data_IF_385664243570
#
_entry.id   IF_385664243570
#
_cell.length_a   1.000
_cell.length_b   1.000
_cell.length_c   1.000
_cell.angle_alpha   90.00
_cell.angle_beta   90.00
_cell.angle_gamma   90.00
#
_symmetry.space_group_name_H-M   'P 1'
#
loop_
_entity.id
_entity.type
_entity.pdbx_description
1 polymer ?
#
# COMPACT_ATOMS: atom_id res chain seq x y z
N UNK A 1 -45.41 -6.15 -51.32
CA UNK A 1 -44.39 -6.76 -51.03
C UNK A 1 -43.53 -7.22 -49.78
N UNK A 2 -43.36 -8.20 -49.17
CA UNK A 2 -43.80 -8.81 -47.96
C UNK A 2 -42.76 -8.13 -47.09
N UNK A 3 -43.68 -7.68 -46.18
CA UNK A 3 -43.00 -7.08 -44.49
C UNK A 3 -42.20 -8.78 -43.64
N UNK A 4 -41.05 -8.00 -43.34
CA UNK A 4 -40.04 -9.20 -42.86
C UNK A 4 -40.25 -8.72 -41.15
N UNK A 5 -40.62 -10.17 -41.00
CA UNK A 5 -41.08 -10.58 -39.40
C UNK A 5 -40.21 -10.99 -38.68
N UNK A 6 -39.98 -10.35 -37.41
CA UNK A 6 -38.85 -10.81 -36.50
C UNK A 6 -38.65 -11.95 -35.94
N UNK A 7 -37.57 -13.41 -35.96
CA UNK A 7 -37.43 -14.19 -34.69
C UNK A 7 -36.43 -13.54 -33.45
N UNK A 8 -37.42 -13.53 -32.58
CA UNK A 8 -37.04 -13.60 -31.68
C UNK A 8 -36.27 -15.43 -30.95
N UNK A 9 -34.90 -15.68 -30.50
CA UNK A 9 -34.55 -16.86 -30.09
C UNK A 9 -34.39 -17.12 -28.98
N UNK A 10 -35.28 -17.25 -28.03
CA UNK A 10 -34.97 -17.46 -26.50
C UNK A 10 -35.21 -19.33 -26.23
N UNK A 11 -33.87 -19.88 -25.50
CA UNK A 11 -34.04 -21.38 -24.95
C UNK A 11 -33.35 -21.09 -23.30
N UNK A 12 -34.37 -20.73 -22.61
CA UNK A 12 -33.92 -21.54 -21.25
C UNK A 12 -34.19 -22.98 -21.75
N UNK A 13 -33.83 -24.09 -20.53
CA UNK A 13 -34.49 -25.11 -20.02
C UNK A 13 -33.52 -26.08 -20.44
N UNK A 14 -32.37 -26.86 -20.25
CA UNK A 14 -31.86 -28.37 -19.99
C UNK A 14 -31.10 -28.46 -18.33
N UNK A 15 -32.95 -29.40 -17.77
CA UNK A 15 -32.04 -29.52 -16.79
C UNK A 15 -33.26 -30.96 -16.35
N UNK A 16 -32.41 -31.70 -15.92
CA UNK A 16 -33.22 -33.67 -15.04
C UNK A 16 -32.42 -34.61 -16.60
N UNK A 17 -32.25 -35.34 -15.91
CA UNK A 17 -32.02 -36.80 -16.15
C UNK A 17 -30.78 -37.17 -16.28
N UNK A 18 -31.13 -38.69 -14.94
CA UNK A 18 -30.22 -39.88 -14.84
C UNK A 18 -29.68 -39.47 -13.78
N UNK A 19 -29.77 -39.61 -12.49
CA UNK A 19 -29.77 -40.40 -11.28
C UNK A 19 -29.58 -42.22 -11.71
N UNK A 20 -28.79 -42.86 -11.52
CA UNK A 20 -28.65 -43.98 -11.50
C UNK A 20 -27.18 -44.63 -11.73
N UNK A 21 -26.29 -45.17 -10.85
CA UNK A 21 -25.09 -45.76 -10.64
C UNK A 21 -24.54 -45.47 -9.41
N UNK A 22 -24.94 -45.93 -8.47
CA UNK A 22 -24.54 -46.15 -7.33
C UNK A 22 -24.78 -47.42 -7.18
N UNK A 23 -23.67 -48.31 -6.74
CA UNK A 23 -23.49 -49.60 -6.25
C UNK A 23 -22.47 -50.68 -6.94
N UNK A 24 -21.36 -50.95 -6.00
CA UNK A 24 -20.41 -51.81 -6.50
C UNK A 24 -19.19 -50.83 -6.94
N UNK A 25 -17.83 -50.41 -5.99
CA UNK A 25 -16.89 -51.67 -4.84
C UNK A 25 -16.44 -50.68 -3.82
N UNK A 26 -16.12 -51.73 -3.47
CA UNK A 26 -15.79 -51.48 -1.49
C UNK A 26 -14.44 -51.37 -1.96
N UNK A 27 -13.59 -50.61 -1.07
CA UNK A 27 -12.50 -50.83 -0.16
C UNK A 27 -11.16 -51.26 -0.97
N UNK A 28 -10.45 -50.18 -0.97
CA UNK A 28 -8.74 -49.89 -1.08
C UNK A 28 -8.56 -48.76 -0.18
N UNK A 29 -8.74 -49.09 0.92
CA UNK A 29 -8.37 -47.61 1.83
C UNK A 29 -7.03 -48.19 2.05
N UNK A 30 -5.35 -47.41 1.30
CA UNK A 30 -4.70 -47.80 1.59
C UNK A 30 -4.22 -46.48 2.98
N UNK A 31 -3.97 -46.53 3.91
CA UNK A 31 -3.57 -45.19 4.55
C UNK A 31 -2.34 -44.88 3.81
N UNK A 32 -2.60 -43.69 3.27
CA UNK A 32 -0.91 -42.88 3.14
C UNK A 32 -0.60 -42.03 4.29
N UNK A 33 0.11 -42.78 4.82
CA UNK A 33 1.12 -42.39 5.89
C UNK A 33 1.76 -41.10 5.30
N UNK A 34 1.16 -39.99 5.80
CA UNK A 34 1.66 -38.69 5.98
C UNK A 34 2.76 -38.80 7.04
N UNK A 35 4.50 -38.83 6.43
CA UNK A 35 5.15 -38.42 7.58
C UNK A 35 5.10 -37.18 8.28
N UNK A 36 4.61 -36.68 9.30
CA UNK A 36 4.41 -36.14 9.96
C UNK A 36 6.32 -35.04 9.80
N UNK A 37 6.53 -34.59 8.91
CA UNK A 37 7.65 -33.55 8.59
C UNK A 37 7.36 -32.60 10.06
N UNK A 38 7.93 -33.14 11.17
CA UNK A 38 8.10 -31.70 11.94
C UNK A 38 8.89 -30.65 11.24
N UNK A 39 7.90 -29.71 11.56
CA UNK A 39 8.75 -28.25 10.73
C UNK A 39 10.36 -28.52 11.49
N UNK A 40 10.92 -28.37 11.07
CA UNK A 40 12.36 -27.74 11.47
C UNK A 40 12.39 -26.18 11.35
N UNK A 41 12.35 -25.78 12.44
CA UNK A 41 12.05 -24.49 12.84
C UNK A 41 12.88 -23.96 11.98
N UNK A 42 12.43 -23.04 11.13
CA UNK A 42 13.27 -22.25 10.14
C UNK A 42 13.76 -21.22 10.99
N UNK A 43 15.33 -20.55 10.84
CA UNK A 43 16.09 -20.16 11.15
C UNK A 43 15.26 -18.35 11.71
N UNK A 44 14.30 -18.12 11.10
CA UNK A 44 13.65 -16.52 11.20
C UNK A 44 12.51 -17.25 12.76
N UNK A 45 12.59 -18.73 13.11
CA UNK A 45 11.30 -18.33 14.61
C UNK A 45 12.34 -18.26 15.96
N UNK A 46 14.34 -18.10 15.55
CA UNK A 46 14.65 -18.26 16.80
C UNK A 46 15.27 -16.66 16.96
N UNK A 47 14.28 -15.80 16.14
CA UNK A 47 14.29 -13.97 16.83
C UNK A 47 13.66 -13.70 18.20
N UNK A 48 14.55 -14.05 19.50
CA UNK A 48 14.21 -14.05 20.87
C UNK A 48 13.99 -12.80 21.21
N UNK A 49 12.66 -13.04 22.06
CA UNK A 49 12.68 -11.99 22.82
C UNK A 49 13.57 -11.02 23.28
N UNK A 50 14.55 -10.29 23.10
CA UNK A 50 15.13 -9.03 23.03
C UNK A 50 14.05 -8.30 23.16
N UNK A 51 13.72 -7.99 24.15
CA UNK A 51 13.16 -6.97 24.82
C UNK A 51 13.85 -5.21 24.32
N UNK A 52 14.22 -4.99 23.34
CA UNK A 52 14.68 -3.59 22.64
C UNK A 52 13.72 -2.99 21.96
N UNK A 53 13.19 -2.26 22.70
CA UNK A 53 11.80 -1.58 21.65
C UNK A 53 12.76 -1.57 20.38
N UNK A 54 11.58 -1.79 18.99
CA UNK A 54 11.34 -2.31 17.61
C UNK A 54 12.77 -1.37 17.23
N UNK A 55 13.64 -1.32 16.67
CA UNK A 55 14.69 -0.43 16.06
C UNK A 55 14.20 0.57 15.31
N UNK A 56 12.73 1.16 15.34
CA UNK A 56 11.58 1.49 14.23
C UNK A 56 11.65 2.55 15.72
N UNK A 57 11.17 2.59 16.99
CA UNK A 57 10.80 3.14 17.61
C UNK A 57 11.71 4.04 18.49
N UNK A 58 13.65 3.57 17.69
CA UNK A 58 14.16 4.46 18.15
C UNK A 58 14.54 5.58 17.30
N UNK A 59 14.03 5.39 16.45
CA UNK A 59 14.27 6.36 14.98
C UNK A 59 13.79 7.72 15.59
N UNK A 60 14.80 8.43 14.73
CA UNK A 60 13.91 10.13 14.35
C UNK A 60 13.37 10.19 13.29
N UNK A 61 12.55 11.07 13.29
CA UNK A 61 11.31 11.26 12.04
C UNK A 61 11.92 10.88 10.82
N UNK A 62 13.33 11.91 10.30
CA UNK A 62 14.44 11.73 9.40
C UNK A 62 14.97 10.15 8.45
N UNK A 63 15.72 9.72 10.15
CA UNK A 63 15.93 8.29 9.97
C UNK A 63 15.05 7.31 9.45
N UNK A 64 13.60 7.53 10.13
CA UNK A 64 12.23 6.42 10.17
C UNK A 64 11.86 6.99 8.39
N UNK A 65 11.29 8.38 8.19
CA UNK A 65 11.12 8.20 6.75
C UNK A 65 12.23 8.04 5.78
N UNK A 66 13.45 8.21 5.56
CA UNK A 66 14.22 7.95 4.61
C UNK A 66 14.19 6.73 4.13
N UNK A 67 14.08 5.74 5.27
CA UNK A 67 14.11 4.53 4.80
C UNK A 67 12.49 3.97 4.09
N UNK A 68 11.67 4.63 5.26
CA UNK A 68 10.38 4.72 4.29
C UNK A 68 10.30 4.55 2.73
N UNK A 69 10.67 5.73 2.58
CA UNK A 69 10.71 6.49 1.21
C UNK A 69 11.33 5.71 0.21
N UNK A 70 12.64 5.41 0.43
CA UNK A 70 13.56 4.11 0.02
C UNK A 70 12.63 2.58 -0.42
N UNK A 71 12.08 2.39 0.74
CA UNK A 71 11.11 1.10 0.39
C UNK A 71 10.28 1.19 -0.42
N UNK A 72 9.23 2.47 -0.49
CA UNK A 72 8.09 2.72 -0.54
C UNK A 72 7.46 2.84 -1.98
N UNK A 73 8.55 2.60 -3.16
CA UNK A 73 7.75 2.14 -4.34
C UNK A 73 7.36 0.59 -4.30
N UNK A 74 8.47 -0.11 -3.61
CA UNK A 74 7.66 -1.89 -3.43
C UNK A 74 6.70 -1.91 -2.64
N UNK A 75 6.99 -0.98 -1.70
CA UNK A 75 4.79 -1.28 -0.90
C UNK A 75 3.50 -0.58 -1.48
N UNK A 76 4.03 0.31 -2.09
CA UNK A 76 2.97 0.99 -2.82
C UNK A 76 2.63 -0.12 -4.09
N UNK A 77 3.32 -0.79 -5.05
CA UNK A 77 3.47 -1.81 -5.81
C UNK A 77 2.55 -2.60 -5.37
N UNK A 78 2.69 -2.97 -4.48
CA UNK A 78 1.97 -4.62 -3.39
C UNK A 78 0.81 -4.25 -3.30
N UNK A 79 0.72 -2.69 -2.71
CA UNK A 79 -0.29 -2.10 -2.01
C UNK A 79 -1.83 -2.07 -3.45
N UNK A 80 -1.43 -1.48 -4.18
CA UNK A 80 -2.21 -1.70 -5.57
C UNK A 80 -2.43 -2.77 -6.86
N UNK A 81 -1.83 -3.60 -6.48
CA UNK A 81 -1.53 -4.53 -7.49
C UNK A 81 -2.84 -5.56 -6.69
N UNK A 82 -2.90 -5.60 -5.05
CA UNK A 82 -3.90 -5.77 -4.45
C UNK A 82 -5.51 -5.68 -4.30
N UNK A 83 -5.45 -4.15 -4.54
CA UNK A 83 -6.36 -3.19 -4.81
C UNK A 83 -6.56 -3.60 -6.02
N UNK A 84 -6.80 -3.75 -7.04
CA UNK A 84 -6.67 -4.33 -8.36
C UNK A 84 -7.34 -5.14 -8.49
N UNK A 85 -6.66 -6.40 -7.69
CA UNK A 85 -7.06 -7.71 -7.87
C UNK A 85 -8.83 -7.54 -7.44
N UNK A 86 -8.82 -7.06 -6.05
CA UNK A 86 -9.94 -7.24 -5.14
C UNK A 86 -11.59 -6.10 -6.17
N UNK A 87 -10.69 -5.34 -7.14
CA UNK A 87 -11.99 -4.49 -7.65
C UNK A 87 -12.43 -4.96 -8.88
N UNK A 88 -11.65 -6.04 -9.23
CA UNK A 88 -11.74 -6.86 -11.01
C UNK A 88 -12.13 -6.31 -12.06
N UNK A 89 -12.23 -4.56 -11.77
CA UNK A 89 -12.60 -3.73 -13.00
C UNK A 89 -11.85 -2.69 -13.28
N UNK A 90 -10.64 -2.75 -13.78
CA UNK A 90 -10.25 -1.37 -14.72
C UNK A 90 -8.95 -1.43 -15.63
N UNK A 91 -9.53 -0.67 -16.56
CA UNK A 91 -8.25 -0.80 -17.67
C UNK A 91 -7.57 0.11 -17.39
N UNK A 92 -7.02 0.01 -15.56
CA UNK A 92 -6.40 1.76 -15.26
C UNK A 92 -5.50 1.19 -14.08
N UNK A 93 -4.85 0.86 -14.27
CA UNK A 93 -3.14 0.57 -13.35
C UNK A 93 -2.30 1.07 -13.40
N UNK A 94 -1.55 1.64 -11.69
CA UNK A 94 -0.19 2.35 -11.42
C UNK A 94 0.93 1.82 -10.91
N UNK A 95 1.83 2.27 -11.13
CA UNK A 95 2.80 1.51 -10.77
C UNK A 95 4.14 2.87 -10.31
N UNK A 96 4.52 3.10 -9.29
CA UNK A 96 4.78 3.82 -8.33
C UNK A 96 6.77 3.48 -8.54
N UNK A 97 7.26 4.62 -10.03
CA UNK A 97 8.47 4.22 -10.18
C UNK A 97 9.57 4.79 -9.31
N UNK A 98 9.17 5.95 -8.48
CA UNK A 98 10.16 6.21 -7.66
C UNK A 98 9.39 7.39 -6.76
N UNK A 99 9.70 7.25 -5.21
CA UNK A 99 9.41 8.58 -4.24
C UNK A 99 10.82 8.68 -3.82
N UNK A 100 10.26 10.68 -3.93
CA UNK A 100 11.52 11.84 -3.57
C UNK A 100 11.74 11.71 -2.17
N UNK A 101 12.75 12.93 -2.02
CA UNK A 101 13.52 12.86 -0.42
C UNK A 101 12.15 13.66 -0.03
N UNK A 102 12.21 13.66 1.79
CA UNK A 102 11.51 13.75 2.65
C UNK A 102 11.45 15.26 2.87
N UNK A 103 10.70 16.38 3.31
CA UNK A 103 11.01 17.68 3.46
C UNK A 103 9.63 17.83 4.78
N UNK A 104 10.52 18.36 5.63
CA UNK A 104 9.63 18.22 7.30
C UNK A 104 9.29 19.78 7.75
N UNK A 105 9.51 20.77 6.69
CA UNK A 105 9.02 21.99 6.77
C UNK A 105 7.60 22.13 6.31
N UNK A 106 6.83 22.40 8.08
CA UNK A 106 5.12 22.31 7.57
C UNK A 106 4.83 23.00 6.70
N UNK A 107 3.23 23.02 6.27
CA UNK A 107 2.59 23.79 5.33
C UNK A 107 2.31 25.42 6.69
N UNK A 108 2.29 26.48 5.99
CA UNK A 108 1.83 27.72 6.83
C UNK A 108 0.34 27.92 6.72
N UNK A 109 -0.59 27.08 7.68
CA UNK A 109 -1.91 27.42 7.80
C UNK A 109 -2.20 28.88 7.68
N UNK A 110 -1.70 29.52 8.12
CA UNK A 110 -2.28 31.56 8.16
C UNK A 110 -0.91 31.98 7.07
N UNK A 111 -0.48 32.05 5.91
CA UNK A 111 0.53 32.41 5.22
C UNK A 111 0.18 34.32 5.54
N UNK A 112 -0.68 34.98 6.50
CA UNK A 112 -0.57 35.77 6.80
C UNK A 112 0.10 36.52 8.39
N UNK A 113 -0.23 35.71 8.67
CA UNK A 113 1.18 35.64 10.36
C UNK A 113 2.29 34.91 10.45
N UNK A 114 3.27 35.19 9.68
CA UNK A 114 4.80 34.75 9.55
C UNK A 114 4.93 35.48 11.29
N UNK A 115 4.82 34.44 12.33
CA UNK A 115 5.14 34.76 13.75
C UNK A 115 5.67 33.36 14.40
N UNK A 116 6.55 33.16 14.88
CA UNK A 116 7.64 31.96 15.30
C UNK A 116 6.41 30.86 15.28
N UNK A 117 4.84 31.40 16.14
CA UNK A 117 4.16 30.57 16.97
C UNK A 117 3.19 30.02 15.89
N UNK A 118 2.83 30.18 14.87
CA UNK A 118 2.25 29.86 13.49
C UNK A 118 2.27 28.37 12.93
N UNK A 119 3.76 28.17 13.44
CA UNK A 119 4.59 26.86 12.63
C UNK A 119 3.76 26.07 13.32
N UNK A 120 4.04 26.15 15.04
CA UNK A 120 3.05 25.39 16.29
C UNK A 120 1.72 25.04 15.45
N UNK A 121 0.89 24.99 14.62
CA UNK A 121 -0.35 24.58 14.80
C UNK A 121 -0.49 23.12 14.20
N UNK A 122 0.86 22.44 13.47
CA UNK A 122 0.59 20.88 14.05
C UNK A 122 0.24 20.97 15.22
N UNK A 123 -0.66 20.13 15.47
CA UNK A 123 -1.38 18.98 16.80
C UNK A 123 -0.11 18.71 17.45
N UNK A 124 0.31 19.31 18.97
CA UNK A 124 1.11 18.87 20.03
C UNK A 124 1.49 17.31 19.29
N UNK A 125 2.39 16.78 19.56
CA UNK A 125 2.56 15.26 18.88
C UNK A 125 2.44 14.72 17.76
N UNK A 126 2.10 15.74 16.69
CA UNK A 126 1.97 15.05 15.27
C UNK A 126 2.79 15.64 14.61
N UNK A 127 3.70 14.86 14.19
CA UNK A 127 4.58 15.26 12.77
C UNK A 127 4.11 15.15 10.98
N UNK A 128 4.52 16.57 10.59
CA UNK A 128 4.13 16.44 8.79
C UNK A 128 4.85 15.91 8.37
N UNK A 129 5.16 15.28 6.91
CA UNK A 129 6.29 14.63 6.30
C UNK A 129 5.88 14.98 4.98
N UNK A 130 6.47 15.99 4.51
CA UNK A 130 6.36 16.26 2.86
C UNK A 130 7.18 15.44 2.25
N UNK A 131 6.69 15.05 0.95
CA UNK A 131 7.39 14.07 -0.03
C UNK A 131 6.66 14.15 -1.88
N UNK A 132 7.23 13.46 -2.85
CA UNK A 132 6.60 13.76 -4.23
C UNK A 132 6.72 12.33 -4.38
N UNK A 133 6.31 11.87 -5.40
CA UNK A 133 5.97 10.30 -5.67
C UNK A 133 5.97 10.37 -7.57
N UNK A 134 6.74 9.88 -7.98
CA UNK A 134 6.57 9.97 -9.47
C UNK A 134 5.97 8.30 -9.67
N UNK A 135 4.57 8.43 -10.72
CA UNK A 135 3.89 7.16 -10.89
C UNK A 135 3.69 7.23 -12.66
N UNK A 136 3.36 5.83 -13.35
CA UNK A 136 3.28 5.53 -14.48
C UNK A 136 2.14 5.18 -14.39
N UNK A 137 1.08 5.59 -14.71
CA UNK A 137 -0.58 4.95 -15.11
C UNK A 137 -0.77 4.28 -16.30
N UNK A 138 -1.26 3.60 -16.44
CA UNK A 138 -1.82 2.93 -17.60
C UNK A 138 -2.73 2.97 -18.20
N UNK A 139 -3.71 3.81 -18.80
CA UNK A 139 -5.11 3.47 -19.20
C UNK A 139 -5.17 2.96 -20.98
N UNK A 140 -6.06 2.10 -21.24
CA UNK A 140 -6.20 1.62 -22.17
C UNK A 140 -5.12 1.20 -23.17
N UNK A 141 -3.89 0.85 -22.10
CA UNK A 141 -2.78 0.78 -23.20
C UNK A 141 -2.15 1.94 -23.20
N UNK A 142 -2.34 3.15 -23.13
CA UNK A 142 -1.37 3.99 -23.10
C UNK A 142 -1.06 4.44 -21.65
N UNK A 143 0.52 4.60 -21.78
CA UNK A 143 1.20 5.44 -20.43
C UNK A 143 0.91 6.50 -20.16
N UNK A 144 0.87 6.94 -19.09
CA UNK A 144 0.95 8.53 -19.01
C UNK A 144 1.98 8.77 -17.72
N UNK A 145 2.55 9.55 -17.39
CA UNK A 145 3.46 10.01 -15.63
C UNK A 145 2.55 11.06 -14.97
N UNK A 146 2.75 10.51 -13.89
CA UNK A 146 1.83 11.61 -12.88
C UNK A 146 2.82 11.44 -11.70
N UNK A 147 2.86 13.10 -11.12
CA UNK A 147 3.51 13.08 -10.21
C UNK A 147 2.66 13.85 -9.13
N UNK A 148 2.74 12.55 -7.92
CA UNK A 148 2.08 13.25 -6.75
C UNK A 148 2.80 13.43 -5.77
N UNK A 149 1.91 14.52 -5.08
CA UNK A 149 2.46 15.23 -3.72
C UNK A 149 1.93 14.72 -2.38
N UNK A 150 2.78 14.56 -1.62
CA UNK A 150 1.87 13.63 -0.66
C UNK A 150 2.42 14.55 0.99
N UNK A 151 1.79 14.80 1.54
CA UNK A 151 1.52 15.36 3.14
C UNK A 151 1.07 14.30 3.88
N UNK A 152 2.28 13.28 4.87
CA UNK A 152 2.14 12.39 5.28
C UNK A 152 1.85 12.98 6.66
N UNK A 153 0.83 12.55 7.73
CA UNK A 153 1.10 12.70 9.19
C UNK A 153 1.19 12.08 10.28
N UNK A 154 2.28 11.53 11.06
CA UNK A 154 2.95 10.62 11.68
C UNK A 154 2.93 10.91 13.35
N UNK A 155 2.74 10.40 14.46
CA UNK A 155 2.72 10.66 15.46
C UNK A 155 3.58 9.38 16.11
N UNK A 156 4.25 9.76 17.29
CA UNK A 156 5.33 9.13 18.09
C UNK A 156 4.91 8.63 19.23
N UNK A 157 4.16 7.23 19.58
CA UNK A 157 4.31 6.57 20.95
C UNK A 157 5.26 6.50 21.52
N UNK A 158 4.97 5.86 22.67
CA UNK A 158 6.17 5.73 23.79
C UNK A 158 6.92 4.19 23.18
N UNK A 159 6.54 3.50 22.48
CA UNK A 159 7.22 2.39 21.34
C UNK A 159 7.36 2.32 20.12
N UNK A 160 6.24 2.91 19.21
CA UNK A 160 6.08 3.01 17.86
C UNK A 160 5.95 4.21 16.99
N UNK A 161 6.00 4.70 15.90
CA UNK A 161 5.37 5.25 14.81
C UNK A 161 4.26 4.84 14.49
N UNK A 162 3.56 6.12 14.15
CA UNK A 162 1.82 5.30 13.38
C UNK A 162 1.23 6.37 12.78
N UNK A 163 0.64 6.17 11.47
CA UNK A 163 0.18 7.05 10.67
C UNK A 163 -1.09 7.32 11.32
N UNK A 164 -0.84 8.82 11.00
CA UNK A 164 -2.32 9.79 11.41
C UNK A 164 -3.15 9.52 10.14
N UNK A 165 -3.05 10.67 9.14
CA UNK A 165 -3.44 10.75 7.79
C UNK A 165 -2.78 11.04 6.71
N UNK A 166 -3.15 11.27 5.43
CA UNK A 166 -2.58 11.81 4.37
C UNK A 166 -3.41 12.20 3.46
N UNK A 167 -2.68 13.45 3.06
CA UNK A 167 -3.22 14.00 1.84
C UNK A 167 -2.57 13.93 0.50
N UNK A 168 -3.41 13.95 -0.76
CA UNK A 168 -2.29 14.17 -1.67
C UNK A 168 -2.96 15.12 -2.87
N UNK A 169 -1.76 15.57 -3.67
CA UNK A 169 -2.41 15.82 -5.17
C UNK A 169 -1.81 15.44 -6.18
N UNK A 170 -2.01 15.82 -7.33
CA UNK A 170 -2.00 14.80 -8.73
C UNK A 170 -1.70 15.98 -9.71
N UNK A 171 -0.42 15.78 -10.25
CA UNK A 171 0.12 16.82 -11.16
C UNK A 171 0.37 15.57 -12.50
N UNK A 172 -0.05 16.19 -13.76
CA UNK A 172 0.29 15.82 -15.17
C UNK A 172 2.43 15.79 -14.67
N UNK A 173 2.45 14.79 -15.40
CA UNK A 173 4.48 14.88 -15.81
C UNK A 173 4.18 14.46 -17.33
N UNK A 174 5.90 15.22 -17.79
CA UNK A 174 6.22 16.64 -17.61
C UNK A 174 5.23 17.54 -17.75
N UNK A 175 4.67 17.96 -17.87
CA UNK A 175 3.16 19.07 -17.81
C UNK A 175 3.28 19.52 -17.02
N UNK A 176 3.61 20.79 -16.92
CA UNK A 176 3.32 21.55 -15.62
C UNK A 176 1.86 22.68 -15.53
N UNK A 177 1.18 21.38 -15.63
CA UNK A 177 -0.27 22.16 -15.21
C UNK A 177 -0.60 22.08 -14.03
N UNK A 178 -1.37 23.14 -13.21
CA UNK A 178 -1.62 23.21 -11.73
C UNK A 178 -1.65 21.64 -11.34
N UNK A 179 -1.54 21.10 -10.12
CA UNK A 179 -1.81 19.67 -9.61
C UNK A 179 -3.15 19.93 -9.10
N UNK A 180 -4.02 18.73 -8.83
CA UNK A 180 -5.51 18.91 -8.59
C UNK A 180 -5.39 19.32 -6.92
N UNK A 181 -6.50 19.65 -6.83
CA UNK A 181 -6.67 20.12 -5.76
C UNK A 181 -6.43 18.65 -4.68
N UNK A 182 -6.02 19.52 -3.10
CA UNK A 182 -5.45 18.45 -2.30
C UNK A 182 -6.92 17.52 -2.04
N UNK A 183 -6.65 15.99 -1.60
CA UNK A 183 -7.63 15.12 -1.01
C UNK A 183 -6.96 14.48 -0.15
N UNK A 184 -8.02 14.31 1.07
CA UNK A 184 -7.65 12.81 1.75
C UNK A 184 -7.76 11.68 0.91
N UNK A 185 -6.18 11.21 1.25
CA UNK A 185 -5.67 10.27 0.03
C UNK A 185 -5.14 9.02 1.54
N UNK A 186 -5.87 8.74 2.77
CA UNK A 186 -5.57 8.22 3.76
C UNK A 186 -6.08 6.84 3.98
N UNK A 187 -6.84 6.41 2.90
CA UNK A 187 -7.20 5.24 2.59
C UNK A 187 -6.85 4.78 1.08
N UNK A 188 -5.83 5.58 0.58
CA UNK A 188 -5.58 5.20 -0.62
C UNK A 188 -4.12 4.10 -0.84
N UNK A 189 -4.06 3.46 -1.97
CA UNK A 189 -2.33 2.34 -2.11
C UNK A 189 -1.26 2.92 -1.36
N UNK A 190 -1.43 4.43 -1.34
CA UNK A 190 0.12 4.44 -0.85
C UNK A 190 0.21 4.72 0.97
N UNK A 191 -1.26 5.45 1.24
CA UNK A 191 -1.16 5.08 2.89
C UNK A 191 -1.26 3.81 3.08
N UNK A 192 -1.75 2.69 2.65
CA UNK A 192 -1.78 1.40 2.39
C UNK A 192 -0.18 0.74 3.03
N UNK A 193 0.26 1.65 1.81
CA UNK A 193 2.12 0.91 1.70
C UNK A 193 2.87 1.26 3.19
N UNK A 194 2.33 3.08 3.04
CA UNK A 194 2.94 3.48 4.60
C UNK A 194 2.67 2.79 5.86
N UNK A 195 1.58 2.40 5.66
CA UNK A 195 0.81 1.15 6.71
C UNK A 195 1.49 -0.01 6.98
N UNK A 196 1.63 -0.46 6.12
CA UNK A 196 2.47 -1.82 5.55
C UNK A 196 3.84 -1.89 6.17
N UNK A 197 4.23 -0.97 5.87
CA UNK A 197 5.78 -0.31 5.63
C UNK A 197 6.09 -0.32 7.33
N UNK A 198 5.31 0.52 8.39
CA UNK A 198 5.55 0.92 9.33
C UNK A 198 5.49 -0.13 10.59
N UNK A 199 4.49 -0.83 9.85
CA UNK A 199 4.12 -2.86 10.61
C UNK A 199 5.17 -3.43 10.50
N UNK A 200 6.15 -3.46 9.39
CA UNK A 200 7.29 -4.46 9.02
C UNK A 200 8.17 -4.21 9.72
N UNK A 201 8.28 -2.89 9.68
CA UNK A 201 9.34 -1.59 10.35
C UNK A 201 9.37 -2.50 12.19
N UNK A 202 7.77 -2.41 13.07
CA UNK A 202 7.85 -2.43 14.00
C UNK A 202 8.62 -4.14 14.55
N UNK A 203 8.17 -4.91 13.71
CA UNK A 203 8.53 -6.31 13.35
C UNK A 203 9.88 -6.26 13.12
N UNK A 204 10.41 -5.49 13.28
CA UNK A 204 12.12 -5.78 12.81
C UNK A 204 12.43 -6.40 11.55
N UNK A 205 11.85 -6.70 10.69
CA UNK A 205 11.60 -7.18 8.86
C UNK A 205 11.88 -6.00 8.22
N UNK A 206 12.14 -4.31 8.33
CA UNK A 206 12.60 -3.68 7.92
C UNK A 206 14.28 -3.52 8.06
N UNK A 207 15.01 -3.23 6.59
CA UNK A 207 16.51 -3.47 7.26
C UNK A 207 16.78 -1.77 6.86
N UNK A 208 16.91 -1.12 7.97
CA UNK A 208 16.90 0.50 8.41
C UNK A 208 18.56 0.35 8.36
N UNK A 209 19.73 1.29 7.41
CA UNK A 209 21.09 1.52 7.28
C UNK A 209 21.10 2.16 8.21
N UNK A 210 21.62 1.99 9.48
CA UNK A 210 22.00 2.69 10.31
C UNK A 210 23.45 3.68 9.74
N UNK A 211 22.61 4.69 9.38
CA UNK A 211 23.78 6.05 9.05
C UNK A 211 25.00 5.76 10.39
N UNK A 212 26.20 5.54 9.88
CA UNK A 212 27.23 6.68 10.90
C UNK A 212 27.38 7.98 10.39
N UNK A 213 26.07 7.99 11.95
CA UNK A 213 26.44 9.57 12.82
C UNK A 213 27.27 9.94 13.37
N UNK A 214 28.57 9.95 12.47
CA UNK A 214 30.20 9.63 13.31
C UNK A 214 30.89 10.90 12.60
N UNK A 215 31.11 12.12 12.66
CA UNK A 215 32.64 12.54 13.14
C UNK A 215 31.64 14.01 13.86
#
# INVERSE_FOLDING_TARGET
>A
MKSGVIKKKNKSLWLLGCGFWLLISNALDTPAKAKNLTPNPSPLAERGESNKGSFCANQNLEALTTGLLRDLPSYANRASQRARRLSRATDVYSYMVVAGRPEFTPLPLNPSEYTTDSLKTASVGVEQVFFTTLERQYTAGKAVQLQQFHWLFLTKTKSDWRFVMMFSQTGLHPKNEPPTPPRDSSNGDIAQAVNAWLRDCQAGSVRMRSGNLGS
#
